data_IF_015001142406
#
_entry.id   IF_015001142406
#
_cell.length_a   1.000
_cell.length_b   1.000
_cell.length_c   1.000
_cell.angle_alpha   90.00
_cell.angle_beta   90.00
_cell.angle_gamma   90.00
#
_symmetry.space_group_name_H-M   'P 1'
#
loop_
_entity.id
_entity.type
_entity.pdbx_description
1 polymer ?
#
# COMPACT_ATOMS: atom_id res chain seq x y z
N UNK A 1 10.74 -8.79 0.79
CA UNK A 1 9.97 -9.29 1.16
C UNK A 1 9.67 -10.24 0.61
N UNK A 2 8.97 -11.47 1.19
CA UNK A 2 8.47 -12.74 0.24
C UNK A 2 7.00 -12.48 -0.14
N UNK A 3 6.93 -13.04 -1.63
CA UNK A 3 5.04 -12.87 -1.70
C UNK A 3 4.76 -14.28 -2.45
N UNK A 4 3.37 -13.65 -2.23
CA UNK A 4 2.71 -14.77 -2.86
C UNK A 4 1.14 -14.41 -3.19
N UNK A 5 0.86 -13.77 -4.74
CA UNK A 5 -0.18 -13.35 -5.17
C UNK A 5 -0.77 -14.36 -5.32
N UNK A 6 -2.07 -14.04 -5.38
CA UNK A 6 -3.65 -14.62 -5.55
C UNK A 6 -3.31 -15.17 -7.54
N UNK A 7 -4.16 -16.08 -7.79
CA UNK A 7 -4.06 -16.04 -9.54
C UNK A 7 -5.04 -14.46 -9.94
N UNK A 8 -6.09 -14.46 -9.48
CA UNK A 8 -6.87 -13.14 -9.93
C UNK A 8 -5.75 -11.72 -9.68
N UNK A 9 -4.74 -12.05 -8.66
CA UNK A 9 -3.76 -10.74 -8.99
C UNK A 9 -2.59 -11.02 -9.81
N UNK A 10 -2.20 -12.18 -10.19
CA UNK A 10 -1.45 -12.10 -11.46
C UNK A 10 -1.81 -11.98 -12.34
N UNK A 11 -3.26 -11.99 -12.60
CA UNK A 11 -3.72 -11.64 -14.30
C UNK A 11 -4.00 -10.08 -13.98
N UNK A 12 -3.12 -8.91 -13.47
CA UNK A 12 -3.28 -7.84 -13.46
C UNK A 12 -2.63 -7.03 -14.15
N UNK A 13 -2.66 -6.05 -15.37
CA UNK A 13 -1.21 -5.87 -16.06
C UNK A 13 -0.30 -5.37 -15.18
N UNK A 14 -0.03 -5.02 -13.98
CA UNK A 14 1.22 -4.08 -13.43
C UNK A 14 1.56 -5.38 -12.04
N UNK A 15 0.86 -6.58 -12.23
CA UNK A 15 1.09 -7.90 -11.56
C UNK A 15 2.79 -7.56 -11.28
N UNK A 16 3.51 -7.86 -11.78
CA UNK A 16 4.77 -8.08 -12.01
C UNK A 16 5.48 -6.59 -11.47
N UNK A 17 5.06 -5.53 -11.99
CA UNK A 17 5.80 -4.09 -11.54
C UNK A 17 5.80 -4.41 -9.83
N UNK A 18 4.34 -4.77 -9.34
CA UNK A 18 3.93 -4.44 -7.85
C UNK A 18 5.16 -5.60 -7.33
N UNK A 19 4.95 -6.80 -7.92
CA UNK A 19 5.57 -8.19 -7.11
C UNK A 19 7.00 -7.43 -6.92
N UNK A 20 7.88 -6.88 -8.08
CA UNK A 20 9.40 -6.62 -7.78
C UNK A 20 9.01 -5.69 -6.66
N UNK A 21 8.26 -4.60 -6.58
CA UNK A 21 8.63 -3.48 -5.55
C UNK A 21 8.45 -4.31 -4.46
N UNK A 22 7.32 -4.70 -4.08
CA UNK A 22 6.98 -5.22 -2.72
C UNK A 22 8.24 -6.43 -2.39
N UNK A 23 9.24 -7.19 -3.38
CA UNK A 23 10.52 -8.03 -3.05
C UNK A 23 11.10 -7.25 -2.56
N UNK A 24 11.53 -5.87 -3.02
CA UNK A 24 12.90 -5.12 -2.94
C UNK A 24 12.66 -4.29 -1.26
N UNK A 25 11.27 -4.42 -0.59
CA UNK A 25 11.25 -3.90 0.52
C UNK A 25 11.58 -4.97 1.74
N UNK A 26 12.32 -4.58 2.45
CA UNK A 26 13.27 -5.71 3.56
C UNK A 26 12.87 -5.47 4.98
N UNK A 27 11.39 -4.22 5.27
CA UNK A 27 10.78 -4.26 6.01
C UNK A 27 10.73 -3.51 7.62
N UNK A 28 12.30 -2.97 7.17
CA UNK A 28 13.08 -2.40 8.30
C UNK A 28 12.56 -1.53 8.67
N UNK A 29 11.18 -0.48 8.33
CA UNK A 29 10.49 0.41 8.77
C UNK A 29 11.36 1.95 8.56
N UNK A 30 12.41 2.20 8.57
CA UNK A 30 13.02 3.73 8.21
C UNK A 30 12.24 4.83 7.30
N UNK A 31 11.47 4.28 6.50
CA UNK A 31 10.43 4.95 6.03
C UNK A 31 9.23 5.62 6.84
N UNK A 32 9.09 4.82 7.90
CA UNK A 32 8.24 5.49 9.00
C UNK A 32 8.59 6.93 9.70
N UNK A 33 9.91 7.02 9.73
CA UNK A 33 9.84 8.23 10.65
C UNK A 33 10.24 9.49 9.72
N UNK A 34 9.79 9.42 8.49
CA UNK A 34 9.19 10.64 7.41
C UNK A 34 7.89 10.62 7.03
N UNK A 35 7.17 10.07 7.83
CA UNK A 35 5.52 9.91 7.23
C UNK A 35 4.88 10.81 8.27
N UNK A 36 4.35 11.84 7.76
CA UNK A 36 3.10 12.63 8.77
C UNK A 36 2.17 11.81 9.16
N UNK A 37 1.31 10.91 8.46
CA UNK A 37 0.64 10.38 8.79
C UNK A 37 0.69 9.53 9.67
N UNK A 38 2.26 8.96 9.65
CA UNK A 38 2.59 7.77 10.66
C UNK A 38 3.00 9.10 12.19
N UNK A 39 3.68 9.83 11.96
CA UNK A 39 4.22 10.88 13.26
C UNK A 39 2.95 11.54 13.61
N UNK A 40 1.97 11.41 13.26
CA UNK A 40 0.53 11.91 13.80
C UNK A 40 -0.10 10.87 14.54
N UNK A 41 -0.87 9.67 13.54
CA UNK A 41 -1.42 8.87 14.29
C UNK A 41 -0.70 8.00 15.07
N UNK A 42 0.34 7.52 15.09
CA UNK A 42 1.08 6.52 15.69
C UNK A 42 0.58 5.15 15.04
N UNK A 43 0.09 5.02 14.18
CA UNK A 43 -0.69 3.84 13.79
C UNK A 43 0.34 3.17 12.81
N UNK A 44 0.91 1.59 12.81
CA UNK A 44 1.73 1.09 11.74
C UNK A 44 1.13 1.30 10.64
N UNK A 45 -0.52 1.15 10.40
CA UNK A 45 -1.26 1.01 9.73
C UNK A 45 -1.00 2.62 8.50
N UNK A 46 -0.80 3.59 9.68
CA UNK A 46 -0.69 4.59 8.51
C UNK A 46 0.71 5.37 7.88
N UNK A 47 1.91 4.26 8.14
CA UNK A 47 3.03 4.61 7.58
C UNK A 47 3.18 3.69 6.40
N UNK A 48 3.97 3.86 5.93
CA UNK A 48 4.46 3.66 4.61
C UNK A 48 4.65 1.90 4.73
N UNK A 49 5.52 1.13 6.14
CA UNK A 49 5.95 0.07 6.03
C UNK A 49 4.41 -0.99 6.12
N UNK A 50 3.59 0.20 7.11
CA UNK A 50 2.57 -1.06 7.06
C UNK A 50 1.51 -0.97 5.99
N UNK A 51 1.34 0.39 5.29
CA UNK A 51 0.78 0.26 3.93
C UNK A 51 1.23 -0.76 2.68
N UNK A 52 2.49 -1.01 2.80
CA UNK A 52 3.17 -1.86 1.96
C UNK A 52 2.74 -3.12 2.19
N UNK A 53 2.99 -3.83 3.72
CA UNK A 53 1.96 -5.20 3.96
C UNK A 53 0.62 -4.78 3.50
N UNK A 54 0.09 -4.48 4.06
CA UNK A 54 -1.50 -4.05 3.78
C UNK A 54 -1.64 -4.31 1.81
N UNK A 55 -1.12 -3.67 1.04
CA UNK A 55 -0.90 -3.90 -0.38
C UNK A 55 -0.63 -5.25 -0.84
N UNK A 56 0.52 -5.79 0.21
CA UNK A 56 0.94 -7.31 -0.44
C UNK A 56 -0.38 -7.97 0.18
N UNK A 57 -0.76 -7.72 1.52
CA UNK A 57 -1.75 -8.88 1.35
C UNK A 57 -3.09 -8.96 0.60
N UNK A 58 -3.90 -7.62 0.40
CA UNK A 58 -4.51 -7.62 -1.16
C UNK A 58 -4.15 -8.22 -1.77
N UNK A 59 -3.11 -8.38 -2.63
CA UNK A 59 -2.92 -9.01 -3.77
C UNK A 59 -2.01 -10.77 -3.49
N UNK A 60 -2.63 -10.72 -2.55
CA UNK A 60 -2.46 -12.22 -1.85
C UNK A 60 -3.53 -12.86 -1.76
N UNK A 61 -4.76 -12.00 -1.82
CA UNK A 61 -5.89 -12.31 -2.16
C UNK A 61 -6.59 -12.43 -0.51
N UNK A 62 -6.59 -11.52 0.11
CA UNK A 62 -6.89 -11.11 1.51
C UNK A 62 -8.23 -9.97 1.16
N UNK A 63 -9.44 -10.47 1.86
CA UNK A 63 -10.46 -9.33 1.86
C UNK A 63 -9.95 -8.13 1.43
N UNK A 64 -10.82 -7.19 0.92
CA UNK A 64 -10.20 -5.80 1.06
C UNK A 64 -11.13 -4.83 1.86
N UNK A 65 -11.11 -4.23 3.23
CA UNK A 65 -12.13 -4.11 3.90
C UNK A 65 -12.31 -2.41 4.07
N UNK A 66 -12.94 -1.87 4.81
CA UNK A 66 -13.08 -0.43 5.12
C UNK A 66 -12.04 0.18 6.02
N UNK A 67 -11.12 -0.85 6.73
CA UNK A 67 -10.32 -0.48 7.37
C UNK A 67 -8.98 -0.22 6.30
N UNK A 68 -9.10 -1.12 5.44
CA UNK A 68 -7.61 -1.42 4.87
C UNK A 68 -7.50 -0.26 3.36
N UNK A 69 -8.93 -0.18 2.85
CA UNK A 69 -8.84 1.23 2.15
C UNK A 69 -8.52 2.48 3.03
N UNK A 70 -9.26 2.93 4.27
CA UNK A 70 -8.71 3.84 4.18
C UNK A 70 -7.65 4.09 5.37
N UNK A 71 -7.05 3.19 5.78
CA UNK A 71 -5.57 2.92 5.66
C UNK A 71 -4.79 3.81 4.23
N UNK A 72 -5.12 3.00 3.33
CA UNK A 72 -4.40 3.47 1.72
C UNK A 72 -4.90 4.89 1.58
N UNK A 73 -6.26 5.12 1.70
CA UNK A 73 -6.67 6.89 1.57
C UNK A 73 -6.10 7.61 2.34
N UNK A 74 -5.48 7.84 3.42
CA UNK A 74 -4.73 8.29 4.75
C UNK A 74 -3.53 9.25 3.76
N UNK A 75 -2.61 8.06 3.17
CA UNK A 75 -1.56 8.55 2.60
C UNK A 75 -1.23 9.87 1.71
N UNK A 76 -0.52 10.93 1.93
CA UNK A 76 -0.89 12.38 1.14
C UNK A 76 0.51 12.14 0.36
N UNK A 77 0.69 11.07 -0.01
CA UNK A 77 1.55 11.12 -1.53
C UNK A 77 2.76 12.42 -1.39
N UNK A 78 3.54 12.66 0.08
CA UNK A 78 4.47 13.44 -0.45
C UNK A 78 5.60 13.02 -0.93
N UNK A 79 6.17 11.07 -0.77
CA UNK A 79 7.04 10.57 -1.52
C UNK A 79 8.16 10.51 -0.19
N UNK A 80 8.18 11.48 0.88
CA UNK A 80 9.46 11.48 1.99
C UNK A 80 10.39 9.63 1.80
N UNK A 81 8.85 8.90 1.80
CA UNK A 81 9.61 7.78 2.42
C UNK A 81 10.20 6.92 1.45
N UNK A 82 10.04 7.04 0.15
CA UNK A 82 11.18 6.86 -1.15
C UNK A 82 12.54 7.09 -1.04
N UNK A 83 12.63 8.61 -0.65
CA UNK A 83 13.95 9.14 0.06
C UNK A 83 14.76 8.46 0.86
N UNK A 84 13.69 8.52 1.91
CA UNK A 84 14.70 7.64 2.84
C UNK A 84 14.88 6.35 2.55
N UNK A 85 14.07 5.71 1.60
CA UNK A 85 14.18 4.12 1.67
C UNK A 85 15.61 3.23 1.21
N UNK A 86 16.13 2.95 2.22
CA UNK A 86 17.89 2.43 1.64
C UNK A 86 18.06 1.42 0.75
N UNK A 87 16.59 0.67 0.51
CA UNK A 87 16.71 -0.39 -0.76
C UNK A 87 15.76 0.09 -1.88
N UNK A 88 15.47 1.08 -1.86
CA UNK A 88 14.56 2.34 -3.26
C UNK A 88 13.42 1.73 -4.17
N UNK A 89 12.71 1.07 -2.38
CA UNK A 89 11.52 1.02 -2.81
C UNK A 89 10.67 1.74 -3.26
N UNK A 90 10.02 1.40 -4.80
CA UNK A 90 8.94 2.75 -5.37
C UNK A 90 7.96 2.21 -4.54
N UNK A 91 7.75 3.62 -3.55
CA UNK A 91 6.61 3.02 -2.75
C UNK A 91 4.98 4.15 -3.23
N UNK A 92 5.21 4.95 -4.34
CA UNK A 92 4.44 5.72 -4.57
C UNK A 92 3.97 4.87 -6.07
N UNK A 93 4.37 4.53 -6.48
CA UNK A 93 3.83 3.24 -7.55
C UNK A 93 3.23 2.18 -7.45
N UNK A 94 3.80 1.64 -6.02
CA UNK A 94 2.86 0.41 -5.67
C UNK A 94 1.05 0.51 -4.83
N UNK A 95 1.29 2.13 -4.52
CA UNK A 95 0.40 2.65 -3.85
C UNK A 95 -0.19 3.18 -5.18
N UNK A 96 -0.26 3.16 -5.99
CA UNK A 96 -1.14 3.58 -6.82
C UNK A 96 -2.17 2.22 -7.52
N UNK A 97 -0.79 1.41 -7.36
CA UNK A 97 -1.68 0.19 -7.74
C UNK A 97 -2.56 -0.88 -6.80
N UNK A 98 -2.06 -0.19 -5.17
CA UNK A 98 -3.13 -0.85 -4.38
C UNK A 98 -4.03 -0.13 -4.41
N UNK A 99 -4.72 1.14 -4.72
CA UNK A 99 -5.45 1.79 -4.04
C UNK A 99 -6.23 1.53 -5.39
N UNK A 100 -5.93 1.65 -6.29
CA UNK A 100 -6.81 1.28 -7.66
C UNK A 100 -7.29 -0.31 -7.58
N UNK A 101 -6.41 -1.31 -7.24
CA UNK A 101 -7.30 -2.87 -6.59
C UNK A 101 -8.10 -2.69 -5.62
N UNK A 102 -7.81 -1.80 -4.46
CA UNK A 102 -8.67 -1.34 -3.23
C UNK A 102 -10.16 -0.91 -3.45
N UNK A 103 -10.06 0.10 -4.78
CA UNK A 103 -11.08 0.77 -5.00
C UNK A 103 -12.16 -0.25 -5.70
N UNK A 104 -11.21 -1.38 -6.80
CA UNK A 104 -12.54 -2.42 -6.95
C UNK A 104 -12.68 -3.21 -6.10
N UNK A 105 -12.55 -3.67 -5.07
CA UNK A 105 -12.58 -4.49 -3.89
C UNK A 105 -13.57 -4.01 -3.15
N UNK A 106 -13.43 -3.04 -2.65
CA UNK A 106 -13.78 -2.23 -1.57
C UNK A 106 -15.45 -1.72 -2.19
N UNK A 107 -16.35 -1.57 -1.19
CA UNK A 107 -17.52 -0.74 -1.13
C UNK A 107 -17.33 0.40 -0.64
N UNK A 108 -17.34 1.25 -1.14
CA UNK A 108 -17.47 2.68 0.10
C UNK A 108 -18.76 2.94 -0.02
N UNK A 109 -19.18 3.80 1.52
CA UNK A 109 -20.17 4.42 1.48
C UNK A 109 -20.81 5.61 0.42
N UNK A 110 -22.34 5.56 0.06
CA UNK A 110 -22.55 6.36 -0.75
C UNK A 110 -21.86 7.79 -1.29
N UNK A 111 -22.18 8.72 0.29
CA UNK A 111 -21.78 9.69 0.33
C UNK A 111 -19.96 9.82 -0.42
N UNK A 112 -19.54 9.04 -0.25
CA UNK A 112 -17.83 9.05 -0.42
C UNK A 112 -18.10 8.63 -2.19
N UNK A 113 -18.70 7.98 -2.99
CA UNK A 113 -18.77 7.73 -4.27
C UNK A 113 -19.22 8.75 -4.80
N UNK A 114 -20.35 9.95 -4.31
CA UNK A 114 -20.26 11.22 -4.92
C UNK A 114 -19.29 12.33 -4.61
N UNK A 115 -18.42 11.74 -4.07
CA UNK A 115 -17.00 12.76 -3.74
C UNK A 115 -16.24 12.36 -4.86
#
# INVERSE_FOLDING_TARGET
MQTNLSEASKALARADEAEAILRACVHCGFCNATCPTYQVLGNELDGPRGRIYLIKQLLEGEPCGERTQRHLDRCLTCRNCETTCPSGVRYHTLLDIGRAEAEKRAQRPARERLL
#
